data_IF_583244587150
#
_entry.id   IF_583244587150
#
_cell.length_a   1.000
_cell.length_b   1.000
_cell.length_c   1.000
_cell.angle_alpha   90.00
_cell.angle_beta   90.00
_cell.angle_gamma   90.00
#
_symmetry.space_group_name_H-M   'P 1'
#
loop_
_entity.id
_entity.type
_entity.pdbx_description
1 polymer ?
#
# COMPACT_ATOMS: atom_id res chain seq x y z
N UNK A 1 13.84 -15.06 9.28
CA UNK A 1 14.54 -16.17 8.54
C UNK A 1 14.37 -17.49 8.47
N UNK A 2 14.22 -17.90 10.12
CA UNK A 2 14.12 -19.54 10.33
C UNK A 2 12.47 -20.13 9.57
N UNK A 3 11.82 -19.53 9.84
CA UNK A 3 9.99 -20.07 8.83
C UNK A 3 10.87 -19.79 6.51
N UNK A 4 11.71 -18.90 6.28
CA UNK A 4 12.07 -19.07 5.63
C UNK A 4 13.20 -19.98 5.03
N UNK A 5 14.37 -20.40 5.72
CA UNK A 5 15.03 -21.13 5.27
C UNK A 5 15.40 -22.86 6.03
N UNK A 6 13.93 -23.15 6.43
CA UNK A 6 13.38 -24.56 7.27
C UNK A 6 13.12 -25.44 5.73
N UNK A 7 13.18 -27.10 5.73
CA UNK A 7 13.21 -27.75 4.85
C UNK A 7 11.12 -28.37 5.01
N UNK A 8 10.91 -27.32 6.24
CA UNK A 8 9.38 -27.75 6.34
C UNK A 8 8.47 -27.39 4.95
N UNK A 9 7.64 -28.17 4.46
CA UNK A 9 6.55 -28.47 2.85
C UNK A 9 6.29 -26.73 3.06
N UNK A 10 5.29 -26.30 4.57
CA UNK A 10 4.62 -25.02 4.75
C UNK A 10 5.67 -23.69 4.67
N UNK A 11 7.14 -23.99 4.07
CA UNK A 11 7.70 -22.43 4.44
C UNK A 11 7.17 -21.64 3.61
N UNK A 12 7.66 -20.19 3.71
CA UNK A 12 7.76 -19.11 3.20
C UNK A 12 7.96 -19.05 1.93
N UNK A 13 7.84 -18.97 0.90
CA UNK A 13 8.30 -18.72 -0.68
C UNK A 13 8.48 -17.69 -0.98
N UNK A 14 7.86 -16.63 -0.97
CA UNK A 14 7.56 -15.21 -1.24
C UNK A 14 7.10 -14.59 -0.23
N UNK A 15 7.57 -12.92 -0.44
CA UNK A 15 7.68 -12.16 0.09
C UNK A 15 7.37 -10.75 -0.13
N UNK A 16 6.83 -9.91 0.16
CA UNK A 16 6.62 -8.05 0.01
C UNK A 16 7.08 -7.78 1.46
N UNK A 17 8.16 -6.55 1.28
CA UNK A 17 9.10 -6.20 2.19
C UNK A 17 8.50 -4.58 1.99
N UNK A 18 7.66 -3.67 2.85
CA UNK A 18 7.73 -2.49 2.46
C UNK A 18 8.18 -1.70 4.03
N UNK A 19 8.45 -0.47 3.45
CA UNK A 19 9.72 0.64 4.13
C UNK A 19 10.32 -0.24 5.52
N UNK A 20 11.45 -1.04 5.00
CA UNK A 20 11.86 -1.63 6.07
C UNK A 20 12.94 -2.59 5.27
N UNK A 21 13.89 -2.83 6.37
CA UNK A 21 15.54 -3.07 5.96
C UNK A 21 15.99 -3.88 7.14
N UNK A 22 15.13 -5.64 6.84
CA UNK A 22 15.64 -6.53 8.09
C UNK A 22 16.77 -6.53 7.59
N UNK A 23 17.48 -7.14 6.71
CA UNK A 23 18.98 -7.35 6.55
C UNK A 23 19.91 -6.13 7.57
N UNK A 24 19.53 -5.00 7.83
CA UNK A 24 20.52 -3.91 8.40
C UNK A 24 19.70 -4.18 9.87
N UNK A 25 18.46 -4.46 9.84
CA UNK A 25 17.94 -3.67 11.34
C UNK A 25 17.91 -5.02 12.42
N UNK A 26 17.67 -5.98 11.74
CA UNK A 26 17.36 -7.16 12.48
C UNK A 26 18.91 -8.21 13.04
N UNK A 27 19.03 -9.06 13.94
CA UNK A 27 20.02 -9.67 14.18
C UNK A 27 20.44 -10.44 12.90
N UNK A 28 21.52 -10.86 12.86
CA UNK A 28 22.53 -11.52 12.00
C UNK A 28 22.00 -11.49 10.25
N UNK A 29 22.41 -10.54 10.05
CA UNK A 29 22.11 -9.86 8.75
C UNK A 29 22.54 -10.71 7.83
N UNK A 30 23.66 -11.88 7.64
CA UNK A 30 24.13 -12.49 6.93
C UNK A 30 22.70 -13.63 6.48
N UNK A 31 22.46 -14.63 7.81
CA UNK A 31 21.21 -15.06 7.41
C UNK A 31 20.00 -14.63 7.01
N UNK A 32 19.66 -13.04 7.49
CA UNK A 32 18.61 -12.86 6.86
C UNK A 32 19.09 -12.30 5.26
N UNK A 33 20.00 -12.00 4.68
CA UNK A 33 19.83 -11.99 3.06
C UNK A 33 19.86 -13.20 2.52
N UNK A 34 20.59 -14.45 3.01
CA UNK A 34 20.35 -15.64 2.77
C UNK A 34 18.84 -15.83 2.63
N UNK A 35 18.12 -15.61 3.49
CA UNK A 35 16.74 -15.91 3.41
C UNK A 35 15.71 -15.17 2.68
N UNK A 36 16.19 -13.98 2.69
CA UNK A 36 15.82 -12.67 1.53
C UNK A 36 15.88 -13.63 0.25
N UNK A 37 17.24 -13.80 -0.35
CA UNK A 37 18.00 -14.46 -1.27
C UNK A 37 17.63 -15.98 -1.38
N UNK A 38 16.59 -16.88 -0.69
CA UNK A 38 16.10 -17.91 -0.94
C UNK A 38 15.15 -18.15 -1.88
N UNK A 39 14.40 -17.21 -1.10
CA UNK A 39 12.67 -16.53 -1.38
C UNK A 39 12.47 -17.28 -3.27
N UNK A 40 11.99 -17.80 -3.70
CA UNK A 40 11.11 -17.93 -4.95
C UNK A 40 10.72 -16.46 -5.76
N UNK A 41 10.42 -15.86 -5.01
CA UNK A 41 9.82 -14.85 -5.17
C UNK A 41 9.78 -13.48 -3.89
N UNK A 42 10.72 -12.49 -4.12
CA UNK A 42 10.17 -11.18 -3.70
C UNK A 42 10.47 -10.22 -3.76
N UNK A 43 9.96 -8.86 -3.43
CA UNK A 43 9.21 -7.81 -3.79
C UNK A 43 9.68 -6.72 -2.59
N UNK A 44 10.40 -5.98 -2.65
CA UNK A 44 10.71 -4.50 -2.11
C UNK A 44 10.73 -3.51 -2.60
N UNK A 45 9.63 -2.68 -1.84
CA UNK A 45 9.02 -1.52 -1.84
C UNK A 45 9.49 -0.41 -0.84
N UNK A 46 10.45 0.66 -1.18
CA UNK A 46 11.08 1.52 -0.68
C UNK A 46 11.45 2.53 -1.29
N UNK A 47 11.89 3.64 -0.50
CA UNK A 47 12.53 4.86 -1.43
C UNK A 47 14.02 4.75 -1.17
N UNK A 48 14.53 4.14 -0.80
CA UNK A 48 16.13 3.54 -1.00
C UNK A 48 16.46 2.32 -1.47
N UNK A 49 17.64 2.52 -2.11
CA UNK A 49 17.73 1.09 -2.38
C UNK A 49 18.84 0.58 -1.57
N UNK A 50 18.43 -0.62 -0.20
CA UNK A 50 18.68 -0.82 1.30
C UNK A 50 19.81 -1.77 0.71
N UNK A 51 19.71 -2.63 1.78
CA UNK A 51 20.90 -3.99 2.03
C UNK A 51 19.70 -5.02 1.27
N UNK A 52 18.58 -4.84 1.83
CA UNK A 52 16.84 -5.59 1.72
C UNK A 52 16.50 -5.37 0.65
N UNK A 53 16.50 -4.77 -0.15
CA UNK A 53 16.31 -3.77 -1.30
C UNK A 53 17.17 -4.77 -2.83
N UNK A 54 18.88 -5.04 -2.24
CA UNK A 54 19.94 -5.21 -3.19
C UNK A 54 19.61 -6.88 -3.24
N UNK A 55 19.00 -7.07 -2.06
CA UNK A 55 18.78 -8.88 -2.04
C UNK A 55 17.35 -9.69 -2.32
N UNK A 56 16.91 -8.69 -2.81
CA UNK A 56 15.15 -9.29 -3.34
C UNK A 56 15.34 -8.77 -5.13
N UNK A 57 14.54 -10.22 -4.95
CA UNK A 57 14.00 -9.91 -6.64
C UNK A 57 13.55 -9.01 -7.48
N UNK A 58 12.67 -8.04 -6.88
CA UNK A 58 12.39 -6.76 -7.27
C UNK A 58 11.92 -5.39 -6.84
N UNK A 59 12.64 -4.31 -6.86
CA UNK A 59 12.60 -3.45 -6.02
C UNK A 59 11.30 -2.32 -6.96
N UNK A 60 10.10 -2.11 -6.12
CA UNK A 60 9.50 -1.01 -6.62
C UNK A 60 9.81 0.31 -5.70
N UNK A 61 10.46 1.36 -6.33
CA UNK A 61 10.37 2.67 -5.93
C UNK A 61 9.02 3.31 -5.63
N UNK A 62 9.47 3.69 -3.96
CA UNK A 62 8.36 4.42 -3.41
C UNK A 62 8.75 5.98 -3.50
N UNK A 63 7.53 6.78 -3.46
CA UNK A 63 7.97 8.43 -3.20
C UNK A 63 8.08 8.24 -1.38
N UNK A 64 9.07 9.57 -1.56
CA UNK A 64 9.59 9.71 -0.07
C UNK A 64 8.24 10.28 0.73
N UNK A 65 8.96 10.44 1.95
CA UNK A 65 7.56 11.29 3.03
C UNK A 65 7.46 12.82 2.71
N UNK A 66 8.31 13.60 1.56
CA UNK A 66 8.45 14.61 1.04
C UNK A 66 7.71 14.63 -0.01
N UNK A 67 7.20 13.91 -0.81
CA UNK A 67 7.16 13.99 -2.14
C UNK A 67 5.59 13.16 -2.28
N UNK A 68 5.11 12.92 -1.37
CA UNK A 68 3.33 12.55 -1.27
C UNK A 68 2.65 13.20 0.00
N UNK A 69 1.67 13.29 0.32
CA UNK A 69 0.40 13.28 1.06
C UNK A 69 0.68 12.04 2.47
N UNK A 70 0.75 12.15 3.15
CA UNK A 70 1.29 11.22 4.53
C UNK A 70 0.34 11.75 5.88
N UNK A 71 -0.41 11.18 6.81
CA UNK A 71 -1.55 11.61 7.83
C UNK A 71 -1.18 10.85 8.87
N UNK A 72 -0.47 11.49 10.13
CA UNK A 72 -0.42 11.03 11.62
C UNK A 72 -1.81 10.60 12.45
N UNK A 73 -2.03 9.59 12.41
CA UNK A 73 -3.43 8.87 12.65
C UNK A 73 -3.56 8.49 14.01
N UNK A 74 -2.24 8.01 14.29
CA UNK A 74 -2.81 7.65 15.98
C UNK A 74 -1.70 8.39 16.94
N UNK A 75 -1.66 9.39 16.51
CA UNK A 75 -0.94 10.22 17.94
C UNK A 75 -1.92 10.24 19.07
N UNK A 76 -1.65 9.17 20.09
CA UNK A 76 -2.33 9.23 21.11
C UNK A 76 -1.60 10.12 22.15
N UNK A 77 -1.67 11.53 22.21
CA UNK A 77 -1.22 12.20 23.09
C UNK A 77 -2.83 12.57 24.11
N UNK A 78 -2.41 12.16 24.63
CA UNK A 78 -3.64 12.14 26.51
C UNK A 78 -3.03 13.84 27.21
N UNK A 79 -4.47 14.59 26.80
CA UNK A 79 -5.65 14.27 26.87
C UNK A 79 -6.32 14.34 25.18
N UNK A 80 -5.35 14.75 24.48
CA UNK A 80 -6.43 15.43 23.15
C UNK A 80 -5.55 14.24 21.98
N UNK A 81 -6.49 13.79 21.27
CA UNK A 81 -5.96 13.27 20.06
C UNK A 81 -6.04 14.27 19.36
N UNK A 82 -4.89 14.31 18.11
CA UNK A 82 -5.05 14.63 16.84
C UNK A 82 -4.89 14.07 15.48
N UNK A 83 -4.97 14.43 14.60
CA UNK A 83 -4.86 14.30 12.86
C UNK A 83 -4.40 15.11 12.38
N UNK A 84 -3.45 14.76 11.31
CA UNK A 84 -2.95 15.86 10.85
C UNK A 84 -2.71 15.31 9.69
N UNK A 85 -2.80 16.23 8.31
CA UNK A 85 -2.60 15.91 7.15
C UNK A 85 -1.46 16.58 6.58
N UNK A 86 0.11 15.65 6.59
CA UNK A 86 1.07 16.63 5.79
C UNK A 86 0.72 16.41 4.26
N UNK A 87 0.96 17.76 3.76
CA UNK A 87 1.32 18.49 2.13
C UNK A 87 2.68 17.39 1.55
N UNK A 88 2.67 16.92 0.46
CA UNK A 88 4.07 17.15 -0.56
C UNK A 88 4.96 18.33 0.08
N UNK A 89 6.24 18.37 0.00
CA UNK A 89 6.98 19.60 0.16
C UNK A 89 7.89 19.65 -1.18
N UNK A 90 8.02 18.60 -2.02
CA UNK A 90 8.67 18.72 -3.41
C UNK A 90 8.08 18.09 -4.46
N UNK A 91 8.59 17.94 -5.44
CA UNK A 91 7.79 16.60 -6.38
C UNK A 91 8.39 15.72 -6.57
N UNK A 92 7.72 14.48 -6.62
CA UNK A 92 8.12 13.25 -7.00
C UNK A 92 9.15 13.13 -8.03
N UNK A 93 10.18 12.46 -7.29
CA UNK A 93 10.86 11.87 -8.12
C UNK A 93 10.63 11.09 -9.61
N UNK A 94 10.54 11.33 -10.76
CA UNK A 94 10.39 10.48 -11.83
C UNK A 94 10.45 8.83 -11.80
N UNK A 95 9.25 8.09 -11.93
CA UNK A 95 9.53 6.71 -11.81
C UNK A 95 9.33 5.90 -10.18
N UNK A 96 8.78 7.19 -9.72
CA UNK A 96 8.55 6.60 -8.16
C UNK A 96 7.28 6.60 -8.28
N UNK A 97 6.63 5.65 -7.10
CA UNK A 97 4.93 5.66 -6.82
C UNK A 97 4.81 5.69 -5.45
N UNK A 98 3.30 6.44 -4.90
CA UNK A 98 3.07 6.24 -3.80
C UNK A 98 2.54 4.95 -3.48
N UNK A 99 2.69 4.21 -2.21
CA UNK A 99 2.62 3.07 -2.03
C UNK A 99 1.29 2.54 -1.81
N UNK A 100 -0.07 3.58 -2.11
CA UNK A 100 -1.33 2.69 -2.11
C UNK A 100 -1.38 2.78 -3.77
N UNK A 101 -0.62 3.69 -4.51
CA UNK A 101 -0.72 3.48 -6.37
C UNK A 101 -0.31 1.90 -6.40
N UNK A 102 1.22 1.74 -6.13
CA UNK A 102 1.75 0.59 -6.05
C UNK A 102 0.71 -0.74 -5.82
N UNK A 103 0.30 -0.53 -4.28
CA UNK A 103 -0.54 -1.78 -3.91
C UNK A 103 -2.28 -1.63 -4.92
N UNK A 104 -2.38 -0.65 -5.42
CA UNK A 104 -3.64 -0.50 -6.08
C UNK A 104 -3.50 -1.44 -7.13
N UNK A 105 -1.95 -1.26 -7.97
CA UNK A 105 -2.03 -1.77 -9.50
C UNK A 105 -1.61 -2.76 -9.36
N UNK A 106 -1.21 -3.46 -8.53
CA UNK A 106 -0.79 -5.09 -7.74
C UNK A 106 -2.67 -5.77 -7.89
N UNK A 107 -3.31 -5.29 -7.20
CA UNK A 107 -4.18 -5.52 -6.88
C UNK A 107 -5.36 -5.29 -8.48
N UNK A 108 -5.48 -4.41 -9.12
CA UNK A 108 -6.01 -4.58 -10.72
C UNK A 108 -5.32 -5.74 -11.31
N UNK A 109 -4.02 -6.23 -11.54
CA UNK A 109 -3.38 -7.33 -12.20
C UNK A 109 -4.25 -8.37 -11.50
N UNK A 110 -4.16 -8.44 -10.57
CA UNK A 110 -4.12 -9.54 -9.69
C UNK A 110 -6.36 -9.74 -10.12
N UNK A 111 -7.00 -9.10 -10.06
CA UNK A 111 -7.95 -8.91 -10.69
C UNK A 111 -8.59 -8.86 -9.85
N UNK A 112 -8.40 -8.48 -8.08
CA UNK A 112 -9.06 -8.06 -7.15
C UNK A 112 -9.97 -6.52 -7.20
N UNK A 113 -9.49 -5.96 -8.21
CA UNK A 113 -10.18 -4.89 -8.08
C UNK A 113 -10.63 -4.45 -9.71
N UNK A 114 -11.49 -4.77 -9.60
CA UNK A 114 -11.97 -4.63 -11.43
C UNK A 114 -12.71 -3.28 -11.84
N UNK A 115 -12.70 -3.10 -12.61
CA UNK A 115 -12.72 -1.33 -13.25
C UNK A 115 -13.94 -1.57 -13.47
N UNK A 116 -15.00 -2.06 -13.47
CA UNK A 116 -16.44 -2.31 -13.22
C UNK A 116 -17.46 -1.63 -12.27
N UNK A 117 -16.49 -2.35 -10.90
CA UNK A 117 -16.79 -1.83 -9.68
C UNK A 117 -16.30 -0.18 -9.41
N UNK A 118 -14.94 0.18 -9.97
CA UNK A 118 -14.73 1.16 -9.81
C UNK A 118 -15.84 2.19 -10.74
N UNK A 119 -15.82 2.38 -12.08
CA UNK A 119 -17.18 2.13 -13.00
C UNK A 119 -18.35 3.29 -12.19
N UNK A 120 -18.73 1.72 -11.83
CA UNK A 120 -19.87 1.96 -10.48
C UNK A 120 -19.50 3.11 -9.42
N UNK A 121 -18.62 2.70 -8.58
CA UNK A 121 -18.69 3.89 -7.56
C UNK A 121 -18.23 5.37 -8.31
N UNK A 122 -17.64 5.43 -9.02
CA UNK A 122 -17.36 6.85 -9.82
C UNK A 122 -18.60 7.51 -10.57
N UNK A 123 -19.48 6.51 -10.70
CA UNK A 123 -21.00 7.07 -11.17
C UNK A 123 -21.66 7.52 -10.14
N UNK A 124 -21.38 6.86 -8.84
CA UNK A 124 -22.65 7.43 -7.70
C UNK A 124 -21.46 8.42 -7.35
N UNK A 125 -20.22 8.28 -6.84
CA UNK A 125 -19.84 9.80 -6.68
C UNK A 125 -20.19 10.50 -7.23
N UNK A 126 -20.48 10.75 -8.65
CA UNK A 126 -20.80 12.09 -9.25
C UNK A 126 -22.06 12.76 -9.10
N UNK A 127 -22.96 12.06 -8.47
CA UNK A 127 -24.10 12.42 -7.83
C UNK A 127 -24.25 12.94 -6.68
N UNK A 128 -23.43 12.70 -5.50
CA UNK A 128 -23.01 13.22 -4.63
C UNK A 128 -22.62 11.87 -3.18
N UNK A 129 -22.21 12.41 -2.57
CA UNK A 129 -21.83 11.49 -1.52
C UNK A 129 -22.36 10.75 -0.73
N UNK A 130 -23.83 11.07 -0.46
CA UNK A 130 -24.49 10.40 -0.04
C UNK A 130 -25.34 8.78 -1.10
N UNK A 131 -24.92 9.32 -2.28
CA UNK A 131 -25.31 8.05 -3.08
C UNK A 131 -23.92 7.55 -3.35
N UNK A 132 -22.81 7.88 -3.31
CA UNK A 132 -21.72 7.12 -2.80
C UNK A 132 -21.31 6.57 -1.62
N UNK A 133 -21.64 6.71 -0.88
CA UNK A 133 -22.10 5.83 0.39
C UNK A 133 -22.85 4.53 0.33
N UNK A 134 -24.12 5.07 -0.02
CA UNK A 134 -25.08 4.17 -0.31
C UNK A 134 -24.57 2.85 -1.55
N UNK A 135 -24.06 3.52 -2.47
CA UNK A 135 -23.50 2.91 -3.12
C UNK A 135 -22.40 1.57 -2.74
N UNK A 136 -21.21 2.36 -2.04
CA UNK A 136 -20.72 1.63 -1.84
C UNK A 136 -20.73 0.88 -0.53
N UNK A 137 -22.02 0.55 0.43
CA UNK A 137 -22.13 -0.41 1.32
C UNK A 137 -22.61 -1.15 0.54
N UNK A 138 -23.52 -0.67 0.09
CA UNK A 138 -24.41 -1.99 -1.11
C UNK A 138 -23.47 -2.90 -1.97
N UNK A 139 -22.52 -2.37 -2.24
CA UNK A 139 -21.47 -3.09 -2.96
C UNK A 139 -20.70 -3.89 -1.72
N UNK A 140 -20.40 -3.97 -1.33
CA UNK A 140 -19.46 -4.62 -0.11
C UNK A 140 -20.57 -5.76 0.45
N UNK A 141 -22.18 -4.95 1.03
CA UNK A 141 -22.93 -6.03 1.52
C UNK A 141 -23.30 -7.20 0.69
N UNK A 142 -23.12 -7.25 -0.69
CA UNK A 142 -23.55 -8.03 -1.75
C UNK A 142 -22.17 -8.89 -2.14
N UNK A 143 -21.11 -8.21 -2.07
CA UNK A 143 -20.01 -8.61 -2.30
C UNK A 143 -19.04 -8.30 -0.93
N UNK A 144 -18.92 -9.45 0.15
CA UNK A 144 -18.28 -8.90 0.99
C UNK A 144 -16.43 -8.87 1.00
N UNK A 145 -16.13 -9.51 0.31
CA UNK A 145 -15.15 -9.78 -0.08
C UNK A 145 -14.33 -8.33 -0.55
N UNK A 146 -15.04 -7.70 -1.13
CA UNK A 146 -14.38 -6.32 -1.72
C UNK A 146 -14.00 -5.39 -0.42
N UNK A 147 -14.32 -5.43 0.77
CA UNK A 147 -14.04 -5.69 1.73
C UNK A 147 -12.57 -4.92 2.39
N UNK A 148 -12.02 -6.10 2.12
CA UNK A 148 -10.53 -6.55 1.60
C UNK A 148 -9.50 -5.66 0.89
N UNK A 149 -10.32 -4.98 0.20
CA UNK A 149 -9.77 -4.22 -0.69
C UNK A 149 -10.38 -2.80 -0.91
N UNK A 150 -11.11 -2.56 -0.10
CA UNK A 150 -11.75 -1.47 0.06
C UNK A 150 -11.31 -0.06 -0.08
N UNK A 151 -9.88 0.27 0.46
CA UNK A 151 -9.27 1.18 0.44
C UNK A 151 -8.91 1.37 -1.36
N UNK A 152 -8.08 0.53 -1.82
CA UNK A 152 -7.83 0.73 -3.71
C UNK A 152 -9.33 0.43 -3.81
N UNK A 153 -10.31 0.31 -4.09
CA UNK A 153 -11.78 0.75 -4.37
C UNK A 153 -11.78 2.40 -4.37
N UNK A 154 -11.77 2.66 -3.09
CA UNK A 154 -11.59 4.42 -2.62
C UNK A 154 -11.26 4.95 -3.25
N UNK A 155 -9.46 4.88 -3.38
CA UNK A 155 -8.42 5.70 -3.45
C UNK A 155 -8.86 5.63 -5.17
N UNK A 156 -9.24 4.62 -6.55
CA UNK A 156 -9.57 4.70 -7.39
C UNK A 156 -10.97 5.61 -8.30
N UNK A 157 -12.20 5.45 -6.86
CA UNK A 157 -13.20 5.89 -7.24
C UNK A 157 -13.41 7.32 -6.78
N UNK A 158 -12.86 7.77 -5.24
CA UNK A 158 -13.26 9.30 -5.16
C UNK A 158 -11.70 10.06 -5.22
N UNK A 159 -10.66 9.27 -5.04
CA UNK A 159 -9.04 10.37 -5.21
C UNK A 159 -9.33 11.03 -6.41
N UNK A 160 -9.84 11.03 -7.71
CA UNK A 160 -9.99 11.99 -8.53
C UNK A 160 -10.93 12.90 -8.54
N UNK A 161 -11.75 12.66 -7.58
CA UNK A 161 -12.73 13.65 -7.13
C UNK A 161 -12.48 15.18 -6.30
N UNK A 162 -11.43 14.20 -5.37
CA UNK A 162 -10.76 15.53 -4.37
C UNK A 162 -10.10 15.88 -5.37
N UNK A 163 -9.95 17.81 -4.56
CA UNK A 163 -8.51 18.27 -5.56
C UNK A 163 -7.36 18.10 -5.20
N UNK A 164 -6.58 17.16 -4.69
CA UNK A 164 -5.91 16.25 -4.23
C UNK A 164 -5.51 14.79 -4.07
N UNK A 165 -5.95 14.14 -4.90
CA UNK A 165 -6.13 13.04 -4.83
C UNK A 165 -5.30 12.00 -4.59
N UNK A 166 -4.22 11.80 -3.87
CA UNK A 166 -3.12 11.78 -2.88
C UNK A 166 -4.00 11.95 -1.13
N UNK A 167 -4.91 13.30 -1.56
CA UNK A 167 -4.97 13.36 0.14
C UNK A 167 -6.24 12.03 0.17
N UNK A 168 -6.99 11.60 -0.51
CA UNK A 168 -7.70 10.48 0.04
C UNK A 168 -6.85 9.12 -0.03
N UNK A 169 -5.70 8.78 -0.22
CA UNK A 169 -4.72 7.86 -0.16
C UNK A 169 -3.93 8.02 0.75
N UNK A 170 -3.97 9.31 1.65
CA UNK A 170 -3.36 9.26 2.68
C UNK A 170 -4.43 9.26 4.21
N UNK A 171 -5.93 9.33 3.72
CA UNK A 171 -6.41 9.20 4.95
C UNK A 171 -6.83 7.54 5.00
N UNK A 172 -7.18 6.83 5.57
CA UNK A 172 -7.43 5.75 6.21
C UNK A 172 -8.72 5.28 6.43
#
# INVERSE_FOLDING_TARGET
PDEILTDHPDRFRAAIIESSNPVHSYANSSRQKEAIQSLEFSVVIDVAMTETARSASYVLPASSAFEKYECVFFQQEFPRNFFQLRQPIVAPLPGTLIEPEIHTRILEELGAVKSYHVKYLRAAARIGRKTFAAAFIGLITIKPDLLKVAPSLLYRSIGETLKNGEAAAAAP
#
